data_IF_546467380792
#
_entry.id   IF_546467380792
#
_cell.length_a   1.000
_cell.length_b   1.000
_cell.length_c   1.000
_cell.angle_alpha   90.00
_cell.angle_beta   90.00
_cell.angle_gamma   90.00
#
_symmetry.space_group_name_H-M   'P 1'
#
loop_
_entity.id
_entity.type
_entity.pdbx_description
1 polymer ?
#
# COMPACT_ATOMS: atom_id res chain seq x y z
N UNK A 1 1.09 -29.76 12.02
CA UNK A 1 0.93 -27.90 11.02
C UNK A 1 -0.27 -27.52 10.48
N UNK A 2 -0.81 -26.59 11.00
CA UNK A 2 -2.32 -25.93 10.49
C UNK A 2 -2.24 -25.70 8.81
N UNK A 3 -3.03 -26.48 7.66
CA UNK A 3 -3.17 -26.40 6.61
C UNK A 3 -3.35 -24.85 5.72
N UNK A 4 -4.33 -24.25 7.05
CA UNK A 4 -4.48 -22.43 6.56
C UNK A 4 -3.12 -21.28 6.91
N UNK A 5 -2.38 -21.90 8.06
CA UNK A 5 -1.17 -21.45 7.75
C UNK A 5 0.06 -21.57 7.11
N UNK A 6 -0.07 -22.60 6.66
CA UNK A 6 0.98 -23.24 5.49
C UNK A 6 0.34 -22.79 4.25
N UNK A 7 -0.55 -22.47 3.83
CA UNK A 7 -1.01 -21.72 2.52
C UNK A 7 -0.96 -20.51 2.87
N UNK A 8 -1.27 -19.84 3.71
CA UNK A 8 -0.48 -17.51 4.53
C UNK A 8 0.72 -18.33 4.06
N UNK A 9 1.45 -18.89 4.67
CA UNK A 9 3.04 -18.68 4.18
C UNK A 9 3.36 -18.77 2.50
N UNK A 10 3.11 -19.56 1.74
CA UNK A 10 3.23 -19.83 0.21
C UNK A 10 2.67 -18.63 -0.32
N UNK A 11 1.59 -17.64 -0.07
CA UNK A 11 1.15 -16.69 -0.48
C UNK A 11 1.74 -15.49 -0.35
N UNK A 12 2.57 -15.35 1.09
CA UNK A 12 3.59 -14.59 1.23
C UNK A 12 4.81 -14.53 0.13
N UNK A 13 5.41 -15.62 -0.10
CA UNK A 13 6.78 -16.34 -1.17
C UNK A 13 6.12 -15.75 -2.30
N UNK A 14 4.96 -16.37 -2.64
CA UNK A 14 4.74 -16.06 -4.60
C UNK A 14 4.23 -14.21 -4.33
N UNK A 15 3.97 -13.58 -3.46
CA UNK A 15 4.01 -12.28 -3.59
C UNK A 15 5.05 -11.27 -3.82
N UNK A 16 5.56 -12.25 -2.26
CA UNK A 16 7.31 -11.79 -2.88
C UNK A 16 8.38 -11.66 -3.87
N UNK A 17 7.56 -12.59 -4.49
CA UNK A 17 8.50 -12.28 -6.39
C UNK A 17 8.35 -10.81 -6.81
N UNK A 18 7.36 -10.33 -6.95
CA UNK A 18 7.05 -8.89 -7.48
C UNK A 18 7.20 -8.13 -6.69
N UNK A 19 7.46 -8.42 -5.34
CA UNK A 19 8.05 -7.28 -4.62
C UNK A 19 8.94 -6.24 -4.29
N UNK A 20 8.99 -5.04 -4.50
CA UNK A 20 10.15 -4.23 -4.80
C UNK A 20 11.46 -4.30 -4.53
N UNK A 21 11.43 -4.77 -3.06
CA UNK A 21 12.70 -5.60 -2.28
C UNK A 21 12.66 -7.07 -2.54
N UNK A 22 12.27 -7.85 -3.35
CA UNK A 22 12.48 -8.93 -3.80
C UNK A 22 11.61 -10.37 -2.89
N UNK A 23 12.09 -11.29 -3.00
CA UNK A 23 11.79 -12.51 -2.47
C UNK A 23 12.02 -12.74 -0.98
N UNK A 24 13.86 -12.69 -0.97
CA UNK A 24 14.46 -12.54 0.44
C UNK A 24 13.95 -11.84 0.93
N UNK A 25 13.87 -10.63 1.15
CA UNK A 25 13.12 -9.72 1.88
C UNK A 25 11.73 -9.51 2.77
N UNK A 26 10.94 -10.21 1.89
CA UNK A 26 9.81 -10.84 2.54
C UNK A 26 9.84 -11.91 3.20
N UNK A 27 10.83 -13.23 2.50
CA UNK A 27 10.66 -14.11 2.83
C UNK A 27 11.70 -14.33 4.45
N UNK A 28 12.33 -13.32 4.35
CA UNK A 28 13.26 -12.88 6.33
C UNK A 28 12.07 -12.22 6.81
N UNK A 29 11.57 -11.75 6.55
CA UNK A 29 10.27 -11.04 7.59
C UNK A 29 8.88 -11.56 8.04
N UNK A 30 8.58 -12.21 6.94
CA UNK A 30 7.65 -13.39 6.99
C UNK A 30 8.02 -14.64 8.12
N UNK A 31 9.30 -14.40 7.63
CA UNK A 31 9.77 -15.94 8.34
C UNK A 31 10.04 -15.99 9.96
N UNK A 32 10.93 -14.77 10.16
CA UNK A 32 10.29 -13.65 11.25
C UNK A 32 8.89 -13.69 12.68
N UNK A 33 7.77 -13.27 11.72
CA UNK A 33 6.61 -13.34 12.02
C UNK A 33 5.71 -14.30 12.50
N UNK A 34 6.12 -15.39 11.37
CA UNK A 34 5.54 -16.61 12.15
C UNK A 34 6.37 -17.08 13.23
N UNK A 35 7.46 -17.44 13.16
CA UNK A 35 8.55 -17.54 14.18
C UNK A 35 8.57 -17.32 15.90
N UNK A 36 7.64 -15.63 15.63
CA UNK A 36 7.09 -14.93 16.79
C UNK A 36 5.83 -15.70 17.62
N UNK A 37 4.52 -16.29 16.53
CA UNK A 37 3.47 -16.59 16.66
C UNK A 37 3.86 -18.03 16.73
N UNK A 38 4.71 -18.61 16.69
CA UNK A 38 4.97 -20.81 16.92
C UNK A 38 4.42 -20.71 18.49
N UNK A 39 4.38 -20.45 19.22
CA UNK A 39 3.65 -20.49 20.60
C UNK A 39 2.40 -20.52 20.78
N UNK A 40 1.76 -20.07 19.68
CA UNK A 40 0.36 -19.75 19.91
C UNK A 40 -0.35 -20.94 19.98
N UNK A 41 -1.04 -21.19 20.65
CA UNK A 41 -1.97 -22.40 20.94
C UNK A 41 -3.82 -22.31 21.31
N UNK A 42 -3.46 -20.97 21.55
CA UNK A 42 -5.43 -20.65 21.27
C UNK A 42 -6.10 -20.38 19.83
N UNK A 43 -6.83 -21.20 19.51
CA UNK A 43 -7.76 -21.63 18.53
C UNK A 43 -8.52 -19.98 17.86
N UNK A 44 -8.62 -19.15 18.59
CA UNK A 44 -8.81 -17.98 18.15
C UNK A 44 -7.97 -17.15 18.06
N UNK A 45 -7.04 -16.93 18.55
CA UNK A 45 -5.86 -16.29 18.51
C UNK A 45 -5.04 -16.78 17.40
N UNK A 46 -5.39 -17.76 17.00
CA UNK A 46 -4.70 -18.26 16.01
C UNK A 46 -5.29 -18.20 14.37
N UNK A 47 -6.59 -17.94 14.73
CA UNK A 47 -7.74 -17.49 13.39
C UNK A 47 -7.22 -15.32 13.19
N UNK A 48 -7.38 -15.23 14.24
CA UNK A 48 -6.89 -13.55 14.30
C UNK A 48 -5.76 -13.45 13.38
N UNK A 49 -4.81 -14.02 13.85
CA UNK A 49 -3.30 -13.95 13.12
C UNK A 49 -3.41 -14.37 11.64
N UNK A 50 -4.23 -15.42 11.43
CA UNK A 50 -4.37 -15.82 9.69
C UNK A 50 -5.20 -14.18 8.95
N UNK A 51 -6.50 -14.22 9.93
CA UNK A 51 -7.08 -12.84 9.31
C UNK A 51 -5.80 -11.62 9.26
N UNK A 52 -4.97 -11.29 9.88
CA UNK A 52 -4.01 -10.18 10.02
C UNK A 52 -3.15 -10.59 8.95
N UNK A 53 -2.57 -11.79 8.79
CA UNK A 53 -1.33 -11.85 7.89
C UNK A 53 -2.00 -11.94 6.43
N UNK A 54 -3.25 -12.00 5.77
CA UNK A 54 -3.92 -12.14 4.78
C UNK A 54 -4.41 -10.92 4.51
N UNK A 55 -4.86 -9.79 5.14
CA UNK A 55 -4.77 -8.67 5.02
C UNK A 55 -3.31 -7.93 4.62
N UNK A 56 -2.25 -8.65 5.63
CA UNK A 56 -0.98 -7.91 5.00
C UNK A 56 -0.41 -8.50 3.67
N UNK A 57 -0.81 -10.02 2.78
CA UNK A 57 -0.71 -10.42 1.16
C UNK A 57 -1.10 -9.23 1.01
N UNK A 58 -2.58 -9.11 1.04
CA UNK A 58 -3.01 -7.41 -0.02
C UNK A 58 -2.42 -6.58 -0.11
N UNK A 59 -1.63 -5.81 1.21
CA UNK A 59 -1.06 -4.75 1.72
C UNK A 59 0.59 -4.59 0.46
N UNK A 60 0.98 -5.69 0.46
CA UNK A 60 1.73 -6.01 -0.80
C UNK A 60 1.97 -6.32 -1.84
N UNK A 61 0.38 -6.87 -2.56
CA UNK A 61 -0.04 -6.55 -3.43
C UNK A 61 -0.24 -5.50 -4.14
N UNK A 62 -0.83 -4.20 -2.67
CA UNK A 62 -1.01 -3.09 -3.20
C UNK A 62 -0.03 -2.17 -3.54
N UNK A 63 1.16 -2.32 -2.76
CA UNK A 63 2.70 -2.05 -2.94
C UNK A 63 3.17 -2.58 -4.08
N UNK A 64 2.99 -3.63 -4.72
CA UNK A 64 3.34 -3.77 -6.58
C UNK A 64 2.84 -3.05 -7.42
N UNK A 65 1.42 -3.42 -7.06
CA UNK A 65 0.39 -2.61 -8.72
C UNK A 65 0.90 -1.17 -8.07
N UNK A 66 1.19 -0.56 -7.51
CA UNK A 66 1.61 1.02 -7.16
C UNK A 66 3.28 1.09 -8.00
N UNK A 67 3.66 0.36 -7.82
CA UNK A 67 5.02 0.33 -8.28
C UNK A 67 5.09 0.37 -9.83
N UNK A 68 4.03 -0.81 -10.39
CA UNK A 68 3.99 -1.29 -11.55
C UNK A 68 3.36 0.22 -11.87
N UNK A 69 2.22 0.71 -11.55
CA UNK A 69 1.49 2.04 -11.93
C UNK A 69 2.88 3.46 -12.18
N UNK A 70 3.15 3.15 -11.10
CA UNK A 70 4.41 4.44 -11.26
C UNK A 70 5.38 4.34 -12.61
N UNK A 71 6.08 2.78 -12.90
CA UNK A 71 6.51 3.09 -14.32
C UNK A 71 6.16 3.21 -15.25
N UNK A 72 4.90 2.00 -15.49
CA UNK A 72 3.60 2.75 -16.65
C UNK A 72 3.55 4.33 -16.72
N UNK A 73 3.11 4.96 -15.47
CA UNK A 73 3.05 6.46 -15.73
C UNK A 73 4.66 7.36 -16.11
N UNK A 74 5.52 6.84 -15.95
CA UNK A 74 6.62 7.34 -16.31
C UNK A 74 7.04 6.90 -17.40
N UNK A 75 6.87 5.74 -17.99
CA UNK A 75 7.40 5.65 -19.66
C UNK A 75 6.21 5.58 -20.59
N UNK A 76 4.85 6.24 -20.85
CA UNK A 76 4.08 6.21 -21.20
C UNK A 76 3.10 7.59 -21.48
N UNK A 77 3.30 8.01 -20.20
CA UNK A 77 3.03 9.83 -20.06
C UNK A 77 3.79 10.67 -20.29
N UNK A 78 3.20 11.29 -21.86
CA UNK A 78 3.90 12.31 -22.32
C UNK A 78 4.48 14.02 -21.31
N UNK A 79 5.65 13.92 -21.37
CA UNK A 79 5.83 15.32 -20.11
C UNK A 79 5.20 16.74 -20.66
N UNK A 80 4.36 16.65 -21.70
CA UNK A 80 3.20 17.68 -21.70
C UNK A 80 1.84 17.21 -21.82
N UNK A 81 1.89 15.91 -21.13
CA UNK A 81 0.66 15.62 -20.44
C UNK A 81 0.62 15.72 -18.93
N UNK A 82 1.83 15.36 -18.43
CA UNK A 82 2.56 15.61 -17.05
C UNK A 82 2.32 17.06 -16.42
N UNK A 83 2.77 17.97 -17.41
CA UNK A 83 2.71 19.72 -17.46
C UNK A 83 1.24 20.03 -17.53
N UNK A 84 0.42 19.55 -18.50
CA UNK A 84 -1.00 19.92 -17.97
C UNK A 84 -1.72 19.44 -16.85
N UNK A 85 -1.43 18.11 -16.46
CA UNK A 85 -1.76 17.95 -15.34
C UNK A 85 -1.61 18.56 -14.16
N UNK A 86 -0.08 18.70 -13.97
CA UNK A 86 -0.02 19.80 -12.94
C UNK A 86 -0.12 21.61 -12.97
N UNK A 87 -0.86 21.77 -14.01
CA UNK A 87 -1.24 22.85 -14.48
C UNK A 87 -2.49 23.35 -13.83
N UNK A 88 -3.26 21.82 -13.84
CA UNK A 88 -5.01 21.98 -13.68
C UNK A 88 -4.75 21.51 -11.97
N UNK A 89 -4.17 20.84 -11.65
CA UNK A 89 -3.91 20.75 -10.05
C UNK A 89 -3.49 22.46 -9.48
N UNK A 90 -2.39 22.52 -9.86
CA UNK A 90 -2.19 24.11 -9.37
C UNK A 90 -3.06 25.37 -9.11
N UNK A 91 -3.94 25.11 -10.63
CA UNK A 91 -4.97 26.31 -10.65
C UNK A 91 -6.26 25.78 -9.94
N UNK A 92 -6.44 24.30 -9.75
CA UNK A 92 -7.37 24.24 -8.52
C UNK A 92 -7.28 24.49 -6.99
N UNK A 93 -5.76 24.60 -6.61
CA UNK A 93 -5.21 24.75 -5.37
C UNK A 93 -5.64 26.37 -5.20
N UNK A 94 -4.98 27.19 -5.98
CA UNK A 94 -5.14 28.59 -6.11
C UNK A 94 -6.29 29.38 -5.87
N UNK A 95 -7.80 28.36 -7.22
CA UNK A 95 -8.88 28.74 -7.11
C UNK A 95 -9.14 28.67 -5.45
N UNK A 96 -8.70 27.11 -4.64
CA UNK A 96 -9.48 26.79 -2.99
C UNK A 96 -8.25 28.42 -2.76
N UNK A 97 -7.44 28.66 -2.68
CA UNK A 97 -7.03 29.69 -1.53
C UNK A 97 -7.93 31.29 -2.20
N UNK A 98 -8.15 31.52 -3.15
CA UNK A 98 -8.82 32.55 -3.34
C UNK A 98 -10.24 32.38 -2.85
N UNK A 99 -10.37 31.66 -2.90
CA UNK A 99 -12.25 31.17 -1.90
C UNK A 99 -11.87 31.08 -0.71
N UNK A 100 -10.96 30.55 0.01
CA UNK A 100 -10.55 30.95 1.36
C UNK A 100 -10.18 31.96 2.00
N UNK A 101 -9.33 33.15 0.92
CA UNK A 101 -9.34 34.29 1.15
C UNK A 101 -11.04 35.28 1.05
N UNK A 102 -11.63 34.93 0.14
CA UNK A 102 -13.05 35.75 0.01
C UNK A 102 -13.30 35.54 1.56
N UNK A 103 -14.07 34.37 1.88
CA UNK A 103 -15.11 33.82 3.43
C UNK A 103 -14.53 33.90 4.41
N UNK A 104 -12.93 34.73 4.64
CA UNK A 104 -12.24 35.27 6.04
C UNK A 104 -13.09 36.76 6.51
N UNK A 105 -13.02 37.85 4.86
CA UNK A 105 -13.02 38.82 5.19
C UNK A 105 -14.96 39.37 6.28
N UNK A 106 -16.18 38.65 5.80
CA UNK A 106 -17.16 38.54 5.72
C UNK A 106 -18.16 38.83 7.35
N UNK A 107 -16.88 38.21 8.09
CA UNK A 107 -17.25 37.77 9.76
C UNK A 107 -16.61 38.87 10.36
N UNK A 108 -15.92 39.89 10.35
CA UNK A 108 -15.07 40.95 11.12
C UNK A 108 -15.56 42.06 11.22
N UNK A 109 -17.12 41.88 10.78
CA UNK A 109 -17.60 43.86 11.28
C UNK A 109 -18.87 43.35 12.66
#
# INVERSE_FOLDING_TARGET
MNGKVRDLYKRFLLVGRDYPMGLSYVREKTKTAFYQNRNLTDPVAIKKAIKHGRWMVRELVGVIQLKKYRMLNSRYTPEELREKLRDIENRRVVDNIGQKHIGVNDNDA
#
